data_IF_893927619477
#
_entry.id   IF_893927619477
#
_cell.length_a   1.000
_cell.length_b   1.000
_cell.length_c   1.000
_cell.angle_alpha   90.00
_cell.angle_beta   90.00
_cell.angle_gamma   90.00
#
_symmetry.space_group_name_H-M   'P 1'
#
loop_
_entity.id
_entity.type
_entity.pdbx_description
1 polymer ?
#
# COMPACT_ATOMS: atom_id res chain seq x y z
N UNK A 1 -2.71 -19.57 -4.94
CA UNK A 1 -3.14 -17.95 -5.49
C UNK A 1 -3.21 -17.59 -7.12
N UNK A 2 -3.97 -16.69 -7.65
CA UNK A 2 -3.55 -16.50 -9.02
C UNK A 2 -2.95 -15.03 -9.06
N UNK A 3 -2.11 -14.93 -9.65
CA UNK A 3 -1.99 -13.49 -10.19
C UNK A 3 -1.87 -13.01 -12.07
N UNK A 4 -1.54 -11.78 -12.46
CA UNK A 4 -1.53 -11.22 -13.65
C UNK A 4 -0.56 -10.80 -13.79
N UNK A 5 0.51 -10.66 -15.05
CA UNK A 5 1.42 -9.96 -15.23
C UNK A 5 0.71 -9.15 -16.93
N UNK A 6 1.01 -8.08 -16.85
CA UNK A 6 0.35 -7.14 -17.80
C UNK A 6 1.75 -6.14 -18.19
N UNK A 7 2.45 -6.35 -19.56
CA UNK A 7 3.03 -5.95 -20.52
C UNK A 7 2.90 -4.32 -20.83
N UNK A 8 3.23 -3.51 -19.99
CA UNK A 8 2.72 -2.01 -20.16
C UNK A 8 3.75 -1.45 -20.88
N UNK A 9 3.47 -1.14 -22.22
CA UNK A 9 4.67 -0.60 -23.46
C UNK A 9 5.12 0.60 -23.18
N UNK A 10 4.59 1.83 -22.39
CA UNK A 10 4.67 2.82 -22.00
C UNK A 10 3.93 3.25 -20.60
N UNK A 11 4.39 3.28 -19.76
CA UNK A 11 3.62 3.99 -18.49
C UNK A 11 3.19 5.95 -18.55
N UNK A 12 3.88 6.49 -19.31
CA UNK A 12 3.51 7.68 -20.10
C UNK A 12 2.22 7.68 -20.77
N UNK A 13 1.93 6.48 -22.13
CA UNK A 13 1.04 6.68 -22.60
C UNK A 13 -0.15 6.23 -21.90
N UNK A 14 -1.14 7.07 -22.61
CA UNK A 14 -2.81 6.93 -22.32
C UNK A 14 -2.84 4.99 -22.22
N UNK A 15 -4.01 4.91 -21.30
CA UNK A 15 -4.55 3.21 -21.29
C UNK A 15 -4.35 2.52 -22.62
N UNK A 16 -3.89 1.88 -23.09
CA UNK A 16 -4.34 0.79 -24.35
C UNK A 16 -5.91 0.50 -24.63
N UNK A 17 -6.32 0.68 -25.71
CA UNK A 17 -7.69 -0.06 -25.37
C UNK A 17 -7.97 -1.27 -25.64
N UNK A 18 -7.02 -2.00 -25.56
CA UNK A 18 -6.86 -3.36 -25.16
C UNK A 18 -5.48 -3.84 -24.55
N UNK A 19 -5.75 -4.66 -23.27
CA UNK A 19 -4.78 -5.11 -23.06
C UNK A 19 -3.78 -6.30 -23.75
N UNK A 20 -2.92 -6.36 -24.56
CA UNK A 20 -2.36 -7.36 -25.68
C UNK A 20 -2.15 -8.81 -24.91
N UNK A 21 -1.44 -8.88 -24.28
CA UNK A 21 -0.71 -9.81 -23.45
C UNK A 21 -1.55 -9.80 -22.14
N UNK A 22 -1.83 -10.99 -21.75
CA UNK A 22 -1.88 -11.17 -19.99
C UNK A 22 -0.87 -12.06 -20.03
N UNK A 23 0.04 -12.17 -18.63
CA UNK A 23 0.63 -14.00 -18.32
C UNK A 23 0.28 -13.79 -16.99
N UNK A 24 -0.30 -15.67 -16.77
CA UNK A 24 -1.22 -15.97 -15.50
C UNK A 24 0.07 -16.11 -15.02
N UNK A 25 0.45 -16.23 -13.42
CA UNK A 25 1.45 -16.41 -12.72
C UNK A 25 0.78 -17.27 -11.44
N UNK A 26 1.38 -18.17 -10.88
CA UNK A 26 1.14 -18.80 -9.62
C UNK A 26 1.48 -18.01 -8.50
N UNK A 27 1.06 -17.15 -7.71
CA UNK A 27 1.25 -16.54 -5.98
C UNK A 27 1.40 -17.92 -5.23
N UNK A 28 1.19 -18.80 -5.31
CA UNK A 28 1.08 -19.82 -3.93
C UNK A 28 2.32 -19.85 -3.31
N UNK A 29 3.58 -19.79 -4.60
CA UNK A 29 4.82 -19.74 -3.56
C UNK A 29 5.11 -18.36 -2.83
N UNK A 30 5.11 -17.18 -3.37
CA UNK A 30 4.60 -16.22 -2.42
C UNK A 30 4.08 -16.05 -1.43
N UNK A 31 2.70 -16.82 -0.78
CA UNK A 31 2.01 -16.37 -0.12
C UNK A 31 2.23 -17.45 1.23
N UNK A 32 2.73 -18.52 0.26
CA UNK A 32 3.72 -19.26 1.23
C UNK A 32 4.86 -19.29 2.22
N UNK A 33 5.56 -18.51 1.23
CA UNK A 33 6.47 -17.78 1.67
C UNK A 33 6.09 -16.45 2.95
N UNK A 34 5.16 -15.94 2.57
CA UNK A 34 4.70 -14.69 3.61
C UNK A 34 4.18 -14.86 4.84
N UNK A 35 3.50 -15.80 4.51
CA UNK A 35 2.29 -16.82 5.88
C UNK A 35 2.85 -16.89 7.34
N UNK A 36 3.94 -17.46 7.40
CA UNK A 36 4.81 -17.39 8.53
C UNK A 36 5.26 -16.10 9.28
N UNK A 37 5.51 -15.33 8.42
CA UNK A 37 6.10 -13.81 8.97
C UNK A 37 5.24 -12.85 9.51
N UNK A 38 3.41 -12.99 9.23
CA UNK A 38 2.85 -12.31 9.70
C UNK A 38 1.53 -12.73 10.09
N UNK A 39 0.50 -12.43 11.43
CA UNK A 39 0.00 -13.37 11.72
C UNK A 39 -1.32 -13.59 11.29
N UNK A 40 -1.99 -12.85 9.91
CA UNK A 40 -2.77 -13.01 8.95
C UNK A 40 -1.91 -12.26 8.00
N UNK A 41 -2.62 -12.65 6.62
CA UNK A 41 -2.11 -12.35 5.53
C UNK A 41 -3.25 -10.79 5.01
N UNK A 42 -2.72 -10.03 5.01
CA UNK A 42 -3.95 -8.85 4.45
C UNK A 42 -2.57 -8.21 3.54
N UNK A 43 -2.41 -7.70 2.36
CA UNK A 43 -1.52 -7.25 1.69
C UNK A 43 -2.64 -5.94 1.02
N UNK A 44 -2.15 -4.92 1.04
CA UNK A 44 -2.76 -3.65 1.13
C UNK A 44 -1.85 -2.63 0.04
N UNK A 45 -0.95 -2.54 -0.09
CA UNK A 45 0.25 -1.40 -1.02
C UNK A 45 1.58 -2.47 -1.35
N UNK A 46 2.08 -2.10 -2.27
CA UNK A 46 3.38 -2.04 -2.65
C UNK A 46 3.95 -1.38 -3.51
N UNK A 47 5.39 -1.25 -2.85
CA UNK A 47 6.03 -0.51 -4.24
C UNK A 47 7.58 -1.17 -4.68
N UNK A 48 8.15 -1.19 -5.68
CA UNK A 48 9.18 -1.95 -6.46
C UNK A 48 10.15 -0.83 -5.83
N UNK A 49 11.16 -1.06 -5.26
CA UNK A 49 12.34 -0.88 -4.48
C UNK A 49 13.84 -1.39 -5.14
N UNK A 50 15.02 -0.90 -6.12
CA UNK A 50 15.84 -2.50 -6.18
C UNK A 50 15.99 -3.44 -6.72
N UNK A 51 14.62 -3.72 -7.40
CA UNK A 51 14.29 -4.85 -7.55
C UNK A 51 13.67 -5.97 -6.76
N UNK A 52 13.34 -5.33 -5.60
CA UNK A 52 12.73 -5.53 -4.39
C UNK A 52 11.17 -5.64 -4.33
N UNK A 53 10.37 -6.02 -4.20
CA UNK A 53 8.64 -5.43 -4.02
C UNK A 53 8.56 -5.98 -2.61
N UNK A 54 8.44 -4.27 -1.84
CA UNK A 54 8.56 -4.18 -0.61
C UNK A 54 7.08 -3.73 0.13
N UNK A 55 6.14 -4.90 0.53
CA UNK A 55 4.91 -5.19 -0.05
C UNK A 55 4.28 -5.15 1.57
N UNK A 56 3.08 -4.43 1.84
CA UNK A 56 3.00 -3.85 3.24
C UNK A 56 1.65 -4.69 3.09
N UNK A 57 1.71 -5.62 4.69
CA UNK A 57 0.81 -6.09 5.01
C UNK A 57 0.02 -4.84 6.17
N UNK A 58 -1.10 -5.17 5.87
CA UNK A 58 -2.09 -4.08 7.11
C UNK A 58 -2.28 -4.91 8.42
N UNK A 59 -2.43 -4.29 9.27
CA UNK A 59 -2.71 -4.84 11.03
C UNK A 59 -4.48 -4.70 10.48
N UNK A 60 -4.53 -5.45 11.99
CA UNK A 60 -6.35 -5.75 11.91
C UNK A 60 -6.21 -5.01 14.12
N UNK A 61 -7.75 -5.43 14.22
CA UNK A 61 -7.64 -5.55 16.05
C UNK A 61 -6.83 -6.48 16.91
N UNK A 62 -6.38 -7.09 16.36
CA UNK A 62 -5.73 -8.17 17.53
C UNK A 62 -4.63 -8.11 17.01
N UNK A 63 -4.20 -7.38 15.61
CA UNK A 63 -2.47 -7.48 15.54
C UNK A 63 -2.15 -6.44 14.75
N UNK A 64 -2.73 -5.18 15.78
CA UNK A 64 -2.48 -4.12 15.20
C UNK A 64 -1.44 -3.62 14.63
N UNK A 65 -0.10 -3.65 14.12
CA UNK A 65 0.91 -3.69 13.53
C UNK A 65 1.55 -4.04 11.95
N UNK A 66 0.99 -2.97 11.37
CA UNK A 66 1.17 -3.46 9.86
C UNK A 66 2.83 -3.88 9.45
N UNK A 67 3.06 -4.52 8.77
CA UNK A 67 4.10 -4.86 8.05
C UNK A 67 4.59 -4.41 6.90
N UNK A 68 5.84 -4.82 6.96
CA UNK A 68 7.37 -4.08 5.49
C UNK A 68 7.55 -5.63 4.88
N UNK A 69 7.31 -6.10 3.95
CA UNK A 69 7.89 -7.63 3.81
C UNK A 69 8.74 -7.30 2.47
N UNK A 70 10.10 -8.05 2.22
CA UNK A 70 10.68 -7.82 1.08
C UNK A 70 10.38 -9.20 0.30
N UNK A 71 10.77 -8.87 -0.95
CA UNK A 71 10.51 -9.78 -1.99
C UNK A 71 11.06 -9.44 -3.15
N UNK A 72 11.57 -10.58 -3.75
CA UNK A 72 12.44 -10.24 -4.71
C UNK A 72 11.58 -10.52 -6.03
N UNK A 73 11.58 -9.12 -6.99
CA UNK A 73 10.78 -9.13 -7.96
C UNK A 73 10.52 -10.44 -8.83
N UNK A 74 12.02 -11.13 -9.72
CA UNK A 74 12.32 -11.97 -10.20
C UNK A 74 11.66 -12.97 -9.58
N UNK A 75 12.08 -13.52 -8.68
CA UNK A 75 11.37 -14.62 -8.12
C UNK A 75 9.87 -14.91 -8.04
N UNK A 76 9.15 -13.81 -7.64
CA UNK A 76 7.84 -13.73 -7.68
C UNK A 76 7.59 -13.56 -9.37
N UNK A 77 8.06 -13.33 -10.65
CA UNK A 77 7.40 -13.10 -11.70
C UNK A 77 8.19 -14.79 -12.29
N UNK A 78 8.87 -15.59 -12.11
CA UNK A 78 9.53 -16.47 -12.64
C UNK A 78 8.00 -18.03 -12.21
N UNK A 79 7.81 -17.63 -10.88
CA UNK A 79 6.69 -18.89 -10.58
C UNK A 79 7.28 -19.57 -9.62
N UNK A 80 8.52 -19.50 -9.40
CA UNK A 80 9.63 -20.80 -8.74
C UNK A 80 9.44 -20.59 -7.25
N UNK A 81 10.07 -21.20 -6.68
CA UNK A 81 10.39 -21.02 -4.84
C UNK A 81 10.74 -19.26 -4.58
N UNK A 82 9.82 -18.49 -3.52
CA UNK A 82 9.97 -17.37 -3.37
C UNK A 82 10.50 -17.50 -2.30
N UNK A 83 11.37 -16.46 -1.57
CA UNK A 83 12.01 -15.98 -0.10
C UNK A 83 11.17 -14.68 0.04
N UNK A 84 10.71 -14.54 1.49
CA UNK A 84 10.14 -13.28 1.95
C UNK A 84 10.83 -12.97 3.16
N UNK A 85 11.53 -11.66 3.16
CA UNK A 85 11.50 -11.23 4.67
C UNK A 85 11.07 -10.06 5.66
N UNK A 86 10.68 -10.12 6.45
CA UNK A 86 9.99 -9.20 7.51
C UNK A 86 10.98 -8.02 7.71
N UNK A 87 10.65 -7.30 7.18
CA UNK A 87 11.50 -5.84 7.29
C UNK A 87 11.57 -4.85 8.08
N UNK A 88 10.38 -4.61 8.43
CA UNK A 88 10.19 -3.62 9.63
C UNK A 88 8.13 -4.29 9.91
N UNK A 89 8.00 -3.78 11.37
CA UNK A 89 7.18 -3.86 12.35
C UNK A 89 6.20 -2.47 12.16
N UNK A 90 5.49 -1.67 12.09
CA UNK A 90 4.54 -0.63 11.76
C UNK A 90 3.59 -0.38 13.29
N UNK A 91 4.51 0.16 14.33
CA UNK A 91 3.19 0.71 15.10
C UNK A 91 2.93 2.14 15.20
N UNK A 92 2.21 1.97 14.32
CA UNK A 92 1.27 3.58 13.69
C UNK A 92 0.28 4.23 14.61
N UNK A 93 -0.08 5.22 15.62
CA UNK A 93 -0.37 6.01 16.45
C UNK A 93 -1.75 5.64 16.15
N UNK A 94 -2.47 5.85 17.48
CA UNK A 94 -3.41 5.07 17.34
C UNK A 94 -4.90 6.89 17.36
N UNK A 95 -6.19 6.29 16.75
CA UNK A 95 -7.09 8.07 17.06
C UNK A 95 -8.57 7.27 17.92
N UNK A 96 -8.20 8.01 18.43
CA UNK A 96 -9.73 7.49 19.65
C UNK A 96 -9.92 6.22 20.00
N UNK A 97 -8.10 5.46 20.24
CA UNK A 97 -8.17 4.23 20.58
C UNK A 97 -7.76 3.31 19.66
N UNK A 98 -8.25 3.44 18.38
CA UNK A 98 -8.03 2.41 17.60
C UNK A 98 -6.63 2.64 16.14
N UNK A 99 -5.97 1.78 16.44
CA UNK A 99 -4.20 1.84 15.37
C UNK A 99 -5.16 2.05 13.96
N UNK A 100 -3.81 3.29 13.81
CA UNK A 100 -3.79 3.77 12.26
C UNK A 100 -3.22 2.02 11.43
N UNK A 101 -3.60 1.70 10.29
CA UNK A 101 -2.89 0.61 9.73
C UNK A 101 -2.90 0.62 8.03
N UNK A 102 -2.40 0.14 7.32
CA UNK A 102 -1.96 0.69 5.89
C UNK A 102 -2.88 -0.02 5.21
N UNK A 103 -3.38 1.44 3.91
CA UNK A 103 -4.38 1.54 3.42
C UNK A 103 -3.26 1.07 1.58
N UNK A 104 -2.60 1.75 1.13
CA UNK A 104 -1.54 1.99 0.50
C UNK A 104 -0.29 2.18 0.25
N UNK A 105 0.41 2.25 -0.29
CA UNK A 105 2.36 3.07 -0.32
C UNK A 105 2.88 3.29 -1.55
N UNK A 106 2.99 4.42 -1.71
CA UNK A 106 3.93 5.11 -2.75
C UNK A 106 5.33 5.47 -2.63
N UNK A 107 5.98 5.46 -3.79
CA UNK A 107 7.40 5.45 -3.63
C UNK A 107 7.48 6.91 -4.15
N UNK A 108 8.63 7.35 -3.34
CA UNK A 108 9.28 8.89 -4.03
C UNK A 108 10.34 9.10 -4.66
N UNK A 109 10.34 9.71 -5.24
CA UNK A 109 11.87 9.60 -6.54
C UNK A 109 13.07 9.76 -5.35
N UNK A 110 12.41 10.64 -4.27
CA UNK A 110 13.83 10.76 -2.81
C UNK A 110 14.04 9.82 -2.40
N UNK A 111 13.28 8.32 -2.46
CA UNK A 111 13.63 6.89 -1.64
C UNK A 111 12.56 6.69 -0.75
N UNK A 112 11.99 7.73 -0.31
CA UNK A 112 10.93 8.05 0.84
C UNK A 112 9.37 7.51 0.43
N UNK A 113 8.86 6.69 0.87
CA UNK A 113 7.69 5.74 1.11
C UNK A 113 6.93 6.35 1.84
N UNK A 114 5.46 7.13 0.73
CA UNK A 114 4.14 7.70 1.76
C UNK A 114 3.29 6.39 1.91
N UNK A 115 2.32 6.05 2.59
CA UNK A 115 1.15 5.28 2.77
C UNK A 115 0.51 6.07 3.33
N UNK A 116 -0.49 5.42 2.74
CA UNK A 116 -2.33 6.26 3.17
C UNK A 116 -2.37 5.17 4.51
N UNK A 117 -2.84 5.19 5.33
CA UNK A 117 -3.07 4.77 6.32
C UNK A 117 -4.67 4.97 7.27
N UNK A 118 -5.61 4.27 7.69
CA UNK A 118 -6.56 4.48 8.27
C UNK A 118 -6.88 3.62 9.72
N UNK A 119 -7.86 4.50 10.88
CA UNK A 119 -8.21 4.28 11.85
C UNK A 119 -9.66 3.94 11.88
N UNK A 120 -9.77 2.16 11.60
CA UNK A 120 -10.30 1.51 11.28
C UNK A 120 -11.21 0.51 12.49
N UNK A 121 -12.83 1.23 13.15
CA UNK A 121 -12.98 0.32 13.76
C UNK A 121 -13.92 -0.83 13.47
N UNK A 122 -13.10 -1.71 13.20
CA UNK A 122 -13.47 -3.11 12.44
C UNK A 122 -13.39 -4.29 13.81
N UNK A 123 -14.16 -5.48 13.85
CA UNK A 123 -13.55 -6.77 14.34
C UNK A 123 -13.61 -7.97 13.39
N UNK A 124 -13.30 -7.51 11.97
CA UNK A 124 -13.26 -8.45 10.82
C UNK A 124 -12.48 -7.20 9.70
N UNK A 125 -11.75 -8.19 9.38
CA UNK A 125 -10.67 -7.57 8.08
C UNK A 125 -11.16 -7.43 7.10
N UNK A 126 -12.19 -8.07 6.44
CA UNK A 126 -13.08 -8.33 5.27
C UNK A 126 -14.31 -7.02 5.45
N UNK A 127 -14.80 -6.29 6.79
CA UNK A 127 -15.61 -5.62 6.76
C UNK A 127 -15.74 -4.07 6.84
N UNK A 128 -16.13 -3.13 6.19
CA UNK A 128 -15.73 -1.95 6.38
C UNK A 128 -16.53 -1.49 8.00
N UNK A 129 -15.42 -1.09 9.00
CA UNK A 129 -15.87 -0.43 10.15
C UNK A 129 -15.56 1.14 10.19
N UNK A 130 -15.99 1.72 11.28
CA UNK A 130 -16.13 3.04 11.73
C UNK A 130 -15.01 3.22 10.86
N UNK A 131 -14.97 4.65 10.17
CA UNK A 131 -13.43 5.06 10.02
C UNK A 131 -13.66 6.36 11.23
N UNK A 132 -12.43 6.10 12.17
CA UNK A 132 -12.24 6.76 13.15
C UNK A 132 -11.37 8.23 12.81
N UNK A 133 -10.68 7.92 11.86
CA UNK A 133 -9.26 8.99 11.39
C UNK A 133 -8.27 8.04 10.31
N UNK A 134 -7.95 9.12 9.28
CA UNK A 134 -7.08 8.93 8.60
C UNK A 134 -5.42 9.44 8.28
N UNK A 135 -4.59 9.33 7.72
CA UNK A 135 -3.81 10.04 7.94
C UNK A 135 -2.56 9.72 6.67
N UNK A 136 -1.94 10.09 6.25
CA UNK A 136 -0.51 10.27 5.64
C UNK A 136 0.86 9.96 6.33
N UNK A 137 1.27 8.83 6.30
CA UNK A 137 2.11 8.28 6.82
C UNK A 137 3.66 8.02 6.00
N UNK A 138 4.71 9.47 6.22
CA UNK A 138 5.74 9.08 5.72
C UNK A 138 7.10 8.40 5.77
N UNK A 139 7.47 6.90 5.50
CA UNK A 139 8.91 6.83 5.75
C UNK A 139 10.07 7.25 5.29
N UNK A 140 10.81 6.89 5.95
CA UNK A 140 12.22 7.39 5.34
C UNK A 140 12.87 6.14 4.28
N UNK A 141 14.33 6.45 3.97
CA UNK A 141 15.02 5.79 2.79
C UNK A 141 15.56 3.89 3.84
N UNK A 142 15.33 3.94 5.31
CA UNK A 142 15.56 3.17 6.08
C UNK A 142 14.14 2.40 6.38
N UNK A 143 13.27 2.86 6.19
CA UNK A 143 11.78 2.05 6.90
C UNK A 143 11.61 2.66 8.08
N UNK A 144 12.22 3.53 8.47
CA UNK A 144 11.37 4.19 10.11
C UNK A 144 10.42 5.52 9.59
N UNK A 145 9.19 6.04 10.30
CA UNK A 145 8.28 6.52 10.39
C UNK A 145 8.85 8.62 10.51
N UNK A 146 8.93 9.12 9.52
CA UNK A 146 9.39 10.49 10.07
C UNK A 146 8.23 11.30 10.11
N UNK A 147 6.85 11.10 9.76
CA UNK A 147 5.91 12.33 10.17
C UNK A 147 4.55 11.35 9.69
N UNK A 148 3.48 11.20 10.59
CA UNK A 148 1.77 10.97 10.25
C UNK A 148 1.40 11.88 10.25
N UNK A 149 0.74 12.81 8.79
CA UNK A 149 -0.39 14.03 8.67
C UNK A 149 -1.36 13.33 8.66
N UNK A 150 -2.41 13.79 9.68
CA UNK A 150 -3.99 13.53 9.47
C UNK A 150 -4.55 13.93 8.15
N UNK A 151 -5.33 13.43 7.91
CA UNK A 151 -6.22 13.62 6.60
C UNK A 151 -7.35 14.31 7.30
N UNK A 152 -7.75 15.58 6.12
CA UNK A 152 -9.03 16.08 6.60
C UNK A 152 -9.77 16.47 5.06
N UNK A 153 -11.17 15.81 4.39
CA UNK A 153 -11.73 14.83 5.60
C UNK A 153 -11.07 13.73 5.88
N UNK A 154 -12.00 12.79 6.86
CA UNK A 154 -11.25 11.44 7.08
C UNK A 154 -11.76 10.58 5.96
N UNK A 155 -10.69 9.87 4.98
CA UNK A 155 -10.82 9.49 4.22
C UNK A 155 -10.83 7.62 3.87
N UNK A 156 -10.67 6.47 3.88
CA UNK A 156 -10.05 5.69 3.74
C UNK A 156 -8.98 5.57 1.88
N UNK A 157 -8.36 5.90 2.01
CA UNK A 157 -7.84 6.19 0.53
C UNK A 157 -6.79 4.84 0.04
N UNK A 158 -7.07 4.26 -0.71
CA UNK A 158 -6.86 3.01 -0.70
C UNK A 158 -6.11 2.86 -2.70
N UNK A 159 -5.42 3.79 -3.25
CA UNK A 159 -4.82 4.23 -4.05
C UNK A 159 -3.92 5.45 -3.94
N UNK A 160 -2.59 5.56 -3.91
CA UNK A 160 -2.25 6.74 -3.42
C UNK A 160 -0.98 6.68 -4.53
N UNK A 161 -0.88 7.89 -5.34
CA UNK A 161 0.00 8.51 -5.92
C UNK A 161 0.55 9.53 -5.36
N UNK A 162 1.81 10.03 -5.93
CA UNK A 162 2.57 11.32 -4.76
C UNK A 162 3.58 11.22 -6.08
N UNK A 163 4.34 12.89 -5.84
CA UNK A 163 5.08 13.82 -7.21
C UNK A 163 5.49 14.88 -6.27
N UNK A 164 6.95 14.63 -6.28
CA UNK A 164 7.75 15.73 -5.79
C UNK A 164 7.54 16.95 -6.43
N UNK A 165 6.98 18.20 -6.12
CA UNK A 165 7.31 19.42 -7.34
C UNK A 165 7.34 20.36 -6.14
N UNK A 166 7.88 21.67 -6.91
CA UNK A 166 8.75 22.50 -6.06
C UNK A 166 7.74 23.41 -4.99
N UNK A 167 6.25 23.41 -4.53
CA UNK A 167 6.08 23.73 -3.79
C UNK A 167 5.43 22.76 -2.43
N UNK A 168 5.88 21.70 -2.95
CA UNK A 168 5.32 20.01 -1.86
C UNK A 168 5.20 18.79 -2.90
N UNK A 169 4.93 17.92 -1.48
CA UNK A 169 4.65 16.82 -2.26
C UNK A 169 3.36 16.51 -3.14
N UNK A 170 2.87 16.76 -4.05
CA UNK A 170 1.49 16.46 -4.59
C UNK A 170 0.87 15.23 -4.35
N UNK A 171 -0.23 14.55 -4.29
CA UNK A 171 -1.09 13.45 -3.84
C UNK A 171 -2.30 13.56 -4.58
N UNK A 172 -2.15 12.38 -5.34
CA UNK A 172 -3.85 11.92 -6.28
C UNK A 172 -4.25 10.83 -4.93
N UNK A 173 -4.92 10.70 -4.94
CA UNK A 173 -5.86 9.66 -3.54
C UNK A 173 -6.95 9.00 -3.87
N UNK A 174 -7.47 7.91 -4.32
CA UNK A 174 -8.56 7.23 -4.45
C UNK A 174 -9.20 6.52 -3.48
N UNK A 175 -10.50 6.12 -3.33
CA UNK A 175 -11.44 5.17 -2.75
C UNK A 175 -11.81 4.48 -3.09
N UNK A 176 -11.99 3.19 -3.03
CA UNK A 176 -13.06 2.24 -3.48
C UNK A 176 -14.45 2.33 -2.71
N UNK A 177 -15.06 1.98 -3.24
CA UNK A 177 -16.85 2.24 -3.32
C UNK A 177 -17.02 1.06 -2.61
N UNK A 178 -16.46 -0.20 -2.75
CA UNK A 178 -17.12 -1.80 -2.97
C UNK A 178 -17.75 -2.10 -3.76
N UNK A 179 -18.37 -1.46 -4.51
CA UNK A 179 -19.66 -1.31 -5.17
C UNK A 179 -19.14 -1.10 -6.60
N UNK A 180 -19.03 -2.09 -7.49
CA UNK A 180 -18.87 -2.00 -9.23
C UNK A 180 -19.49 -1.21 -9.80
N UNK A 181 -20.88 -0.77 -9.26
CA UNK A 181 -21.73 0.13 -9.85
C UNK A 181 -21.55 1.47 -9.64
N UNK A 182 -20.79 1.91 -8.58
CA UNK A 182 -20.70 2.97 -7.74
C UNK A 182 -18.86 3.65 -8.39
N UNK A 183 -18.82 4.90 -8.86
CA UNK A 183 -17.90 5.68 -9.28
C UNK A 183 -17.05 5.82 -7.94
N UNK A 184 -15.73 5.33 -7.71
CA UNK A 184 -14.37 5.97 -6.93
C UNK A 184 -14.39 7.03 -6.93
N UNK A 185 -14.21 7.80 -5.49
CA UNK A 185 -13.77 9.21 -5.23
C UNK A 185 -12.24 9.06 -6.22
N UNK A 186 -12.02 10.17 -6.72
CA UNK A 186 -10.56 11.12 -7.09
C UNK A 186 -10.34 12.42 -6.52
N UNK A 187 -9.15 12.58 -5.33
CA UNK A 187 -9.01 13.46 -4.35
C UNK A 187 -7.83 13.69 -4.71
N UNK A 188 -7.50 15.35 -4.59
CA UNK A 188 -5.85 15.99 -4.26
C UNK A 188 -5.25 16.44 -3.25
N UNK A 189 -4.30 16.11 -2.67
CA UNK A 189 -3.99 16.95 -2.06
C UNK A 189 -2.43 17.44 -1.85
N UNK A 190 -1.98 18.29 -0.96
CA UNK A 190 -0.60 18.74 -1.30
C UNK A 190 0.20 18.96 0.39
N UNK A 191 1.40 18.10 0.59
CA UNK A 191 2.03 17.72 1.81
C UNK A 191 3.05 19.13 1.26
N UNK A 192 3.62 19.51 2.22
CA UNK A 192 4.92 20.59 2.90
C UNK A 192 5.86 19.43 2.56
N UNK A 193 6.66 20.16 1.61
CA UNK A 193 7.86 19.36 1.33
C UNK A 193 9.02 18.85 2.60
N UNK A 194 9.45 17.46 2.62
CA UNK A 194 10.28 17.21 3.85
C UNK A 194 11.49 17.89 3.94
N UNK A 195 11.17 18.42 5.39
CA UNK A 195 12.67 19.60 5.52
C UNK A 195 14.04 19.23 5.25
#
# INVERSE_FOLDING_TARGET
>A
MRGAVIDWPDHNAPAPAAIADVRLIDLQALFAAIGPLVPEINLEGAVLRAGELLLFNRGNRAYPASHIIAVPLAGVLEGGPVTARLRAELDLPAVAGVPLTVTDACLLESGHILLSAVAEATDNSYADGALLGAAIVELGADLAVRSVEPLDPVLKVEGLSAKIMADGVHLLCVTDADDPDQASGLYRGVLAAPA
#
